data_IF_849556497832
#
_entry.id   IF_849556497832
#
_cell.length_a   1.000
_cell.length_b   1.000
_cell.length_c   1.000
_cell.angle_alpha   90.00
_cell.angle_beta   90.00
_cell.angle_gamma   90.00
#
_symmetry.space_group_name_H-M   'P 1'
#
loop_
_entity.id
_entity.type
_entity.pdbx_description
1 polymer ?
#
# COMPACT_ATOMS: atom_id res chain seq x y z
N UNK A 1 19.09 0.84 20.18
CA UNK A 1 18.88 0.12 18.52
C UNK A 1 17.90 0.53 17.60
N UNK A 2 16.80 1.03 17.35
CA UNK A 2 16.07 1.71 16.37
C UNK A 2 16.42 3.35 16.58
N UNK A 3 17.01 3.90 17.53
CA UNK A 3 17.23 5.34 17.62
C UNK A 3 18.47 5.56 17.15
N UNK A 4 19.42 4.59 17.47
CA UNK A 4 20.68 4.65 16.19
C UNK A 4 20.69 4.51 14.75
N UNK A 5 19.45 3.39 14.56
CA UNK A 5 19.84 3.10 13.07
C UNK A 5 19.08 4.16 12.66
N UNK A 6 17.98 4.92 12.92
CA UNK A 6 17.20 6.17 12.44
C UNK A 6 18.39 7.11 12.22
N UNK A 7 19.35 7.63 13.24
CA UNK A 7 20.10 8.70 13.18
C UNK A 7 21.36 8.34 12.27
N UNK A 8 21.74 7.11 12.11
CA UNK A 8 22.68 6.63 11.23
C UNK A 8 22.09 7.11 9.47
N UNK A 9 21.15 6.96 9.29
CA UNK A 9 19.78 6.72 7.99
C UNK A 9 19.68 8.37 8.04
N UNK A 10 19.55 9.42 8.54
CA UNK A 10 19.27 10.50 9.02
C UNK A 10 17.02 10.80 8.81
N UNK A 11 16.53 9.70 9.71
CA UNK A 11 15.85 9.71 9.61
C UNK A 11 15.25 10.64 11.07
N UNK A 12 14.73 11.39 10.62
CA UNK A 12 13.48 11.50 11.95
C UNK A 12 12.34 11.03 12.30
N UNK A 13 12.43 10.62 13.68
CA UNK A 13 11.79 9.93 14.39
C UNK A 13 10.50 10.99 14.77
N UNK A 14 9.63 10.43 14.82
CA UNK A 14 8.35 11.38 14.91
C UNK A 14 7.09 10.33 16.05
N UNK A 15 7.35 10.78 17.31
CA UNK A 15 6.24 10.14 18.47
C UNK A 15 4.98 10.14 18.54
N UNK A 16 4.08 9.68 18.72
CA UNK A 16 2.40 9.94 19.19
C UNK A 16 2.66 10.28 20.44
N UNK A 17 2.06 11.39 20.91
CA UNK A 17 1.44 11.19 22.17
C UNK A 17 0.75 9.74 22.68
N UNK A 18 0.91 9.65 24.24
CA UNK A 18 0.31 8.36 24.62
C UNK A 18 -1.44 8.38 24.80
N UNK A 19 -2.02 7.48 24.45
CA UNK A 19 -3.62 7.41 24.44
C UNK A 19 -4.21 8.33 22.96
N UNK A 20 -3.50 9.12 22.09
CA UNK A 20 -3.79 9.81 20.86
C UNK A 20 -4.00 8.81 19.64
N UNK A 21 -4.22 7.33 19.59
CA UNK A 21 -4.53 7.00 18.04
C UNK A 21 -4.79 7.61 16.97
N UNK A 22 -5.60 8.96 17.43
CA UNK A 22 -6.36 9.63 15.95
C UNK A 22 -4.31 10.23 15.69
N UNK A 23 -3.37 10.02 15.80
CA UNK A 23 -2.63 10.68 14.99
C UNK A 23 -1.77 9.73 13.84
N UNK A 24 -2.41 8.67 14.32
CA UNK A 24 -1.93 7.20 13.59
C UNK A 24 -3.41 6.44 12.66
N UNK A 25 -4.60 7.66 12.67
CA UNK A 25 -5.66 7.42 12.04
C UNK A 25 -5.41 6.99 10.38
N UNK A 26 -4.74 7.69 9.78
CA UNK A 26 -4.42 7.15 8.16
C UNK A 26 -3.72 6.11 7.96
N UNK A 27 -2.93 5.50 8.72
CA UNK A 27 -1.84 4.15 8.46
C UNK A 27 -2.99 3.27 9.22
N UNK A 28 -3.62 3.07 10.65
CA UNK A 28 -4.56 2.58 10.95
C UNK A 28 -6.09 2.30 10.20
N UNK A 29 -6.14 3.08 8.97
CA UNK A 29 -7.20 3.08 8.07
C UNK A 29 -6.97 1.99 6.52
N UNK A 30 -5.87 2.49 6.19
CA UNK A 30 -4.69 1.53 5.38
C UNK A 30 -4.43 0.09 5.71
N UNK A 31 -3.94 0.08 6.84
CA UNK A 31 -3.99 -1.54 7.36
C UNK A 31 -5.20 -2.18 7.62
N UNK A 32 -6.57 -1.60 7.90
CA UNK A 32 -7.97 -2.09 7.89
C UNK A 32 -7.75 -2.84 6.49
N UNK A 33 -7.94 -2.05 5.11
CA UNK A 33 -8.17 -2.15 3.80
C UNK A 33 -7.21 -3.21 3.52
N UNK A 34 -5.52 -3.07 4.08
CA UNK A 34 -4.45 -4.43 3.82
C UNK A 34 -4.96 -5.73 4.19
N UNK A 35 -6.03 -5.77 5.31
CA UNK A 35 -5.99 -6.99 5.81
C UNK A 35 -7.42 -7.33 5.34
N UNK A 36 -8.47 -7.14 5.27
CA UNK A 36 -9.45 -7.21 4.86
C UNK A 36 -9.17 -7.82 2.85
N UNK A 37 -7.91 -7.12 2.21
CA UNK A 37 -7.68 -7.83 0.75
C UNK A 37 -6.86 -9.05 0.98
N UNK A 38 -6.45 -9.11 1.93
CA UNK A 38 -5.43 -10.30 2.10
C UNK A 38 -6.72 -11.65 2.87
N UNK A 39 -7.36 -11.07 3.68
CA UNK A 39 -8.52 -11.80 4.02
C UNK A 39 -9.35 -12.67 3.06
N UNK A 40 -9.79 -11.89 2.01
CA UNK A 40 -10.02 -12.45 0.55
C UNK A 40 -9.76 -12.72 -0.37
N UNK A 41 -8.21 -13.25 0.08
CA UNK A 41 -7.43 -14.18 -0.97
C UNK A 41 -7.17 -15.49 -0.37
N UNK A 42 -8.34 -16.09 -0.43
CA UNK A 42 -8.25 -17.76 -0.25
C UNK A 42 -7.22 -18.84 0.09
N UNK A 43 -6.07 -18.20 0.30
CA UNK A 43 -4.62 -18.64 0.26
C UNK A 43 -4.04 -18.97 1.77
N UNK A 44 -3.93 -20.24 2.00
CA UNK A 44 -3.40 -20.52 3.42
C UNK A 44 -1.59 -19.90 3.94
N UNK A 45 -1.07 -19.90 2.68
CA UNK A 45 -0.05 -18.78 2.19
C UNK A 45 -0.20 -17.68 2.42
N UNK A 46 -0.78 -16.50 3.05
CA UNK A 46 -0.84 -15.14 2.61
C UNK A 46 0.20 -14.26 2.24
N UNK A 47 1.36 -14.26 2.80
CA UNK A 47 2.75 -14.04 2.83
C UNK A 47 2.98 -14.30 0.79
N UNK A 48 2.74 -15.02 -0.14
CA UNK A 48 2.61 -15.33 -1.03
C UNK A 48 2.11 -14.33 -1.92
N UNK A 49 0.70 -14.11 -1.23
CA UNK A 49 -0.27 -13.56 -2.07
C UNK A 49 -0.25 -11.77 -2.15
N UNK A 50 1.29 -11.67 -0.75
CA UNK A 50 0.85 -10.25 -0.31
C UNK A 50 1.41 -9.19 -1.48
N UNK A 51 2.68 -9.67 -2.62
CA UNK A 51 2.95 -9.19 -3.81
C UNK A 51 1.85 -8.37 -4.51
N UNK A 52 1.05 -9.46 -4.59
CA UNK A 52 0.18 -9.17 -5.49
C UNK A 52 -1.15 -8.18 -4.82
N UNK A 53 -1.55 -8.64 -3.65
CA UNK A 53 -2.45 -7.35 -2.94
C UNK A 53 -2.03 -6.31 -2.80
N UNK A 54 -0.89 -6.28 -2.81
CA UNK A 54 0.18 -4.60 -2.61
C UNK A 54 0.42 -4.02 -3.82
N UNK A 55 0.10 -5.01 -5.01
CA UNK A 55 0.63 -4.51 -6.14
C UNK A 55 -1.06 -3.14 -6.42
N UNK A 56 -2.46 -4.78 -6.18
CA UNK A 56 -3.25 -4.40 -6.43
C UNK A 56 -3.82 -2.78 -5.82
N UNK A 57 -3.78 -2.97 -4.27
CA UNK A 57 -3.97 -1.32 -3.57
C UNK A 57 -3.13 0.17 -4.22
N UNK A 58 -2.11 -0.70 -4.77
CA UNK A 58 -1.07 0.66 -4.93
C UNK A 58 -1.75 1.04 -6.58
N UNK A 59 -2.27 0.72 -7.75
CA UNK A 59 -2.92 0.60 -8.95
C UNK A 59 -4.59 0.77 -8.64
N UNK A 60 -5.30 0.73 -8.00
CA UNK A 60 -6.75 0.68 -7.24
C UNK A 60 -6.68 2.14 -7.57
N UNK A 61 -7.63 3.03 -8.42
CA UNK A 61 -7.82 4.47 -8.44
C UNK A 61 -8.66 4.50 -7.08
N UNK A 62 -8.49 6.04 -6.57
CA UNK A 62 -8.50 6.14 -5.12
C UNK A 62 -9.64 7.34 -5.47
N UNK A 63 -10.98 7.77 -5.01
CA UNK A 63 -11.43 8.95 -5.43
C UNK A 63 -11.29 9.73 -4.37
N UNK A 64 -11.03 9.67 -3.20
CA UNK A 64 -10.17 10.85 -2.20
C UNK A 64 -9.45 11.19 -2.73
N UNK A 65 -8.30 10.80 -3.52
CA UNK A 65 -6.67 11.58 -3.83
C UNK A 65 -7.40 11.50 -5.79
N UNK A 66 -7.95 11.37 -6.26
CA UNK A 66 -8.51 11.12 -7.74
C UNK A 66 -7.18 10.81 -8.57
N UNK A 67 -6.52 10.18 -7.97
CA UNK A 67 -5.49 9.14 -8.73
C UNK A 67 -4.84 8.21 -8.23
N UNK A 68 -4.40 7.20 -8.70
CA UNK A 68 -3.88 5.77 -7.85
C UNK A 68 -2.39 5.81 -7.22
N UNK A 69 -2.32 5.40 -5.81
CA UNK A 69 -1.05 5.58 -5.51
C UNK A 69 0.00 5.14 -6.09
N UNK A 70 -0.05 4.26 -7.23
CA UNK A 70 1.22 4.61 -8.28
C UNK A 70 1.94 5.53 -8.88
N UNK A 71 0.17 6.13 -9.37
CA UNK A 71 0.59 7.31 -10.30
C UNK A 71 0.64 8.26 -9.77
N UNK A 72 1.09 8.84 -8.18
CA UNK A 72 1.01 9.84 -7.49
C UNK A 72 2.64 9.38 -7.39
N UNK A 73 3.42 8.11 -7.30
CA UNK A 73 4.66 7.86 -6.74
C UNK A 73 5.50 7.74 -8.10
N UNK A 74 4.91 7.58 -9.37
CA UNK A 74 5.54 7.40 -10.54
C UNK A 74 5.13 8.61 -11.52
N UNK A 75 4.21 9.53 -11.72
CA UNK A 75 3.98 10.42 -12.38
C UNK A 75 3.40 9.74 -13.46
N UNK A 76 2.98 8.32 -13.52
CA UNK A 76 2.01 8.12 -14.83
C UNK A 76 1.32 6.52 -13.92
N UNK A 77 0.63 6.22 -15.34
CA UNK A 77 -0.35 5.15 -14.89
C UNK A 77 0.42 3.77 -15.41
N UNK A 78 0.95 3.07 -14.07
CA UNK A 78 1.31 1.86 -14.12
C UNK A 78 0.82 0.55 -15.05
N UNK A 79 1.29 0.14 -16.16
CA UNK A 79 0.54 -1.03 -17.01
C UNK A 79 0.67 -2.40 -15.83
N UNK A 80 -0.51 -3.05 -16.06
CA UNK A 80 -0.27 -4.47 -14.92
C UNK A 80 -0.14 -5.44 -15.91
N UNK A 81 0.30 -6.52 -15.47
CA UNK A 81 0.00 -7.76 -16.06
C UNK A 81 -1.21 -8.07 -16.72
N UNK A 82 -2.58 -7.56 -16.40
CA UNK A 82 -3.45 -8.34 -17.09
C UNK A 82 -3.72 -6.72 -18.11
N UNK A 83 -3.30 -6.36 -18.61
CA UNK A 83 -3.61 -5.51 -19.58
C UNK A 83 -2.82 -6.02 -20.57
N UNK A 84 -1.81 -6.13 -20.06
CA UNK A 84 -1.33 -6.72 -21.45
C UNK A 84 -1.62 -7.66 -22.86
N UNK A 85 -2.48 -8.79 -21.89
CA UNK A 85 -3.07 -9.67 -22.60
C UNK A 85 -4.55 -9.25 -23.03
N UNK A 86 -5.03 -8.03 -23.33
CA UNK A 86 -6.26 -7.10 -23.78
C UNK A 86 -5.87 -7.23 -25.15
N UNK A 87 -4.63 -7.46 -25.96
CA UNK A 87 -4.55 -7.08 -27.37
C UNK A 87 -5.08 -8.73 -27.48
N UNK A 88 -5.66 -9.13 -28.03
CA UNK A 88 -6.28 -10.01 -29.29
C UNK A 88 -8.03 -9.77 -29.28
N UNK A 89 -8.30 -8.95 -30.07
CA UNK A 89 -10.10 -9.29 -30.56
C UNK A 89 -9.98 -8.93 -32.26
N UNK A 90 -10.63 -9.94 -33.16
CA UNK A 90 -9.86 -9.87 -34.13
C UNK A 90 -10.38 -8.39 -35.25
#
# INVERSE_FOLDING_TARGET
MYFTLAKTFGIRLSHTAAYHPRANGAIERWHRTLKAAIMCHTSVHWVSALSAVLLGLRTAFKEDLQCSPADMVYGENLCLPSQFFVQQQP
#
